data_IF_178686253627
#
_entry.id   IF_178686253627
#
_cell.length_a   1.000
_cell.length_b   1.000
_cell.length_c   1.000
_cell.angle_alpha   90.00
_cell.angle_beta   90.00
_cell.angle_gamma   90.00
#
_symmetry.space_group_name_H-M   'P 1'
#
loop_
_entity.id
_entity.type
_entity.pdbx_description
1 polymer ?
#
# COMPACT_ATOMS: atom_id res chain seq x y z
N UNK A 1 14.70 10.84 -12.23
CA UNK A 1 14.73 9.63 -13.18
C UNK A 1 13.42 9.92 -13.12
N UNK A 2 12.31 9.92 -13.22
CA UNK A 2 10.82 10.31 -13.29
C UNK A 2 10.31 10.82 -14.52
N UNK A 3 10.73 12.21 -14.09
CA UNK A 3 10.81 13.09 -15.72
C UNK A 3 11.14 12.43 -17.04
N UNK A 4 12.52 11.92 -17.42
CA UNK A 4 12.66 10.81 -18.21
C UNK A 4 11.89 10.18 -18.47
N UNK A 5 10.92 9.33 -17.69
CA UNK A 5 9.73 8.71 -18.09
C UNK A 5 9.09 8.89 -18.78
N UNK A 6 8.60 10.51 -18.06
CA UNK A 6 7.32 11.24 -18.81
C UNK A 6 7.99 11.84 -20.22
N UNK A 7 9.01 12.16 -20.12
CA UNK A 7 9.15 12.91 -21.40
C UNK A 7 9.63 11.80 -22.50
N UNK A 8 10.08 10.43 -22.12
CA UNK A 8 10.14 9.24 -23.01
C UNK A 8 9.08 8.90 -23.40
N UNK A 9 7.80 8.75 -22.85
CA UNK A 9 6.39 8.26 -22.82
C UNK A 9 5.72 9.65 -23.90
N UNK A 10 5.83 10.99 -24.04
CA UNK A 10 5.39 12.01 -25.05
C UNK A 10 5.97 11.92 -26.20
N UNK A 11 7.86 11.16 -26.31
CA UNK A 11 8.10 11.48 -27.20
C UNK A 11 7.81 10.38 -28.40
N UNK A 12 7.25 8.81 -27.71
CA UNK A 12 6.96 7.49 -27.94
C UNK A 12 5.68 7.18 -29.06
N UNK A 13 5.74 7.13 -29.84
CA UNK A 13 3.89 7.09 -30.74
C UNK A 13 4.34 5.43 -31.03
N UNK A 14 4.65 4.27 -30.27
CA UNK A 14 4.88 3.11 -29.98
C UNK A 14 3.39 2.68 -29.14
N UNK A 15 2.91 1.27 -29.52
CA UNK A 15 2.06 -0.05 -28.42
C UNK A 15 2.87 -0.38 -27.44
N UNK A 16 2.05 0.74 -26.66
CA UNK A 16 2.77 0.62 -25.35
C UNK A 16 2.08 -0.64 -24.72
N UNK A 17 3.14 -1.18 -23.78
CA UNK A 17 3.04 -2.98 -23.24
C UNK A 17 2.79 -2.60 -21.95
N UNK A 18 2.37 -3.75 -20.59
CA UNK A 18 1.97 -3.43 -19.89
C UNK A 18 3.38 -2.89 -18.72
N UNK A 19 4.44 -3.06 -19.37
CA UNK A 19 5.38 -2.46 -18.07
C UNK A 19 5.82 -1.06 -18.63
N UNK A 20 5.40 -0.46 -19.55
CA UNK A 20 5.24 0.89 -19.74
C UNK A 20 4.34 1.16 -18.94
N UNK A 21 3.35 0.75 -18.94
CA UNK A 21 2.26 1.46 -18.01
C UNK A 21 2.55 1.27 -16.91
N UNK A 22 2.79 0.34 -16.51
CA UNK A 22 2.99 0.32 -15.25
C UNK A 22 4.11 1.25 -14.68
N UNK A 23 5.28 1.65 -15.25
CA UNK A 23 6.55 2.64 -15.08
C UNK A 23 5.60 3.70 -15.03
N UNK A 24 5.14 4.34 -16.44
CA UNK A 24 4.93 6.02 -15.91
C UNK A 24 3.52 5.59 -14.99
N UNK A 25 2.58 5.06 -14.63
CA UNK A 25 1.91 5.09 -13.63
C UNK A 25 2.59 5.26 -12.02
N UNK A 26 3.93 4.64 -11.45
CA UNK A 26 4.84 4.62 -10.35
C UNK A 26 5.65 5.93 -10.79
N UNK A 27 5.59 6.42 -11.91
CA UNK A 27 6.61 7.82 -12.04
C UNK A 27 5.88 8.94 -11.86
N UNK A 28 4.20 8.60 -12.10
CA UNK A 28 3.66 9.85 -11.76
C UNK A 28 2.86 9.63 -10.40
N UNK A 29 2.95 9.04 -9.77
CA UNK A 29 2.98 8.67 -8.18
C UNK A 29 4.39 8.88 -7.19
N UNK A 30 5.31 9.24 -8.15
CA UNK A 30 6.51 9.33 -7.55
C UNK A 30 6.60 11.01 -7.73
N UNK A 31 6.23 12.10 -8.52
CA UNK A 31 6.59 12.66 -9.06
C UNK A 31 5.59 13.99 -8.00
N UNK A 32 4.46 13.48 -7.96
CA UNK A 32 3.11 14.42 -7.07
C UNK A 32 2.78 15.44 -7.55
N UNK A 33 2.88 15.94 -9.00
CA UNK A 33 2.85 17.13 -9.45
C UNK A 33 1.26 17.12 -10.33
N UNK A 34 1.09 18.45 -10.44
CA UNK A 34 -0.01 18.24 -11.87
C UNK A 34 0.29 17.82 -12.85
N UNK A 35 1.27 18.01 -13.56
CA UNK A 35 1.78 17.61 -15.06
C UNK A 35 1.18 15.84 -14.71
N UNK A 36 2.20 15.26 -13.81
CA UNK A 36 2.13 13.99 -13.48
C UNK A 36 0.88 13.13 -13.20
N UNK A 37 0.19 13.83 -12.67
CA UNK A 37 -1.71 13.56 -12.50
C UNK A 37 -2.44 13.77 -14.04
N UNK A 38 -1.92 14.76 -14.62
CA UNK A 38 -2.67 15.07 -16.20
C UNK A 38 -2.02 13.67 -17.03
N UNK A 39 -1.13 13.44 -17.09
CA UNK A 39 -0.19 12.16 -17.94
C UNK A 39 -1.62 11.16 -17.10
N UNK A 40 -1.28 10.70 -15.98
CA UNK A 40 -1.94 9.30 -15.42
C UNK A 40 -2.94 9.24 -16.06
N UNK A 41 -4.11 10.75 -15.93
CA UNK A 41 -5.27 10.67 -16.47
C UNK A 41 -5.38 10.18 -17.64
N UNK A 42 -4.80 11.03 -18.55
CA UNK A 42 -4.80 10.55 -20.31
C UNK A 42 -4.38 8.87 -20.49
N UNK A 43 -3.19 8.71 -19.86
CA UNK A 43 -3.05 7.65 -20.22
C UNK A 43 -3.89 6.34 -19.28
N UNK A 44 -4.92 6.84 -18.24
CA UNK A 44 -5.93 5.81 -18.34
C UNK A 44 -7.50 6.18 -18.79
N UNK A 45 -7.29 6.94 -19.44
CA UNK A 45 -8.74 6.89 -20.54
C UNK A 45 -7.75 6.41 -21.89
N UNK A 46 -7.03 6.22 -22.19
CA UNK A 46 -6.79 5.69 -23.77
C UNK A 46 -6.28 4.06 -23.38
N UNK A 47 -6.34 3.74 -22.34
CA UNK A 47 -5.47 2.25 -21.98
C UNK A 47 -6.64 1.27 -23.21
N UNK A 48 -6.15 0.16 -23.66
CA UNK A 48 -6.76 -0.07 -24.16
C UNK A 48 -7.37 -1.62 -23.46
N UNK A 49 -8.22 -2.16 -23.39
CA UNK A 49 -9.36 -2.82 -22.86
C UNK A 49 -8.31 -4.35 -22.00
N UNK A 50 -7.48 -4.77 -22.89
CA UNK A 50 -6.54 -6.18 -22.38
C UNK A 50 -5.57 -5.47 -21.35
N UNK A 51 -5.43 -4.33 -21.03
CA UNK A 51 -4.67 -3.92 -20.07
C UNK A 51 -5.45 -3.18 -18.98
N UNK A 52 -6.67 -2.86 -18.84
CA UNK A 52 -7.76 -2.94 -18.11
C UNK A 52 -8.28 -3.80 -17.77
N UNK A 53 -7.68 -5.24 -17.73
CA UNK A 53 -7.61 -6.32 -17.20
C UNK A 53 -6.65 -7.05 -16.71
N UNK A 54 -4.92 -6.53 -16.62
CA UNK A 54 -3.76 -6.82 -16.19
C UNK A 54 -3.65 -5.78 -15.18
N UNK A 55 -4.16 -6.72 -13.97
CA UNK A 55 -3.77 -6.68 -12.39
C UNK A 55 -3.01 -5.52 -12.31
N UNK A 56 -1.60 -6.11 -12.85
CA UNK A 56 -0.61 -5.26 -12.56
C UNK A 56 -0.50 -3.50 -12.53
N UNK A 57 -1.26 -3.71 -14.12
CA UNK A 57 -1.40 -2.10 -14.75
C UNK A 57 -2.16 -1.55 -14.03
N UNK A 58 -3.56 -2.11 -13.21
CA UNK A 58 -4.08 -1.67 -12.56
C UNK A 58 -3.89 -1.26 -11.21
N UNK A 59 -3.02 -2.03 -10.39
CA UNK A 59 -2.51 -1.71 -9.12
C UNK A 59 -1.39 -0.80 -9.09
N UNK A 60 -0.88 -0.35 -10.04
CA UNK A 60 -0.17 1.24 -9.83
C UNK A 60 -0.83 1.99 -10.29
N UNK A 61 -1.70 2.11 -11.25
CA UNK A 61 -2.68 2.84 -11.63
C UNK A 61 -3.67 3.57 -10.34
N UNK A 62 -4.03 2.32 -9.50
CA UNK A 62 -4.88 2.52 -8.16
C UNK A 62 -3.73 3.21 -7.81
N UNK A 63 -2.22 2.69 -7.11
CA UNK A 63 -1.40 3.21 -6.04
C UNK A 63 -1.26 4.86 -6.73
N UNK A 64 -0.92 5.53 -7.89
CA UNK A 64 -0.97 6.90 -8.81
C UNK A 64 -2.04 7.66 -8.22
N UNK A 65 -3.52 7.33 -8.30
CA UNK A 65 -4.44 7.75 -8.03
C UNK A 65 -4.86 7.81 -6.85
N UNK A 66 -4.42 7.04 -5.55
CA UNK A 66 -4.01 7.35 -4.20
C UNK A 66 -3.47 8.02 -3.83
N UNK A 67 -2.19 8.20 -4.57
CA UNK A 67 -1.22 9.26 -4.28
C UNK A 67 -1.26 10.71 -4.76
N UNK A 68 -2.00 10.50 -5.55
CA UNK A 68 -2.94 12.37 -5.73
C UNK A 68 -4.07 12.84 -5.34
N UNK A 69 -4.92 11.90 -4.08
CA UNK A 69 -5.66 11.79 -3.07
C UNK A 69 -7.27 11.77 -4.20
N UNK A 70 -7.08 11.20 -5.41
CA UNK A 70 -8.08 10.96 -6.38
C UNK A 70 -9.25 9.01 -6.22
N UNK A 71 -9.34 8.76 -4.68
CA UNK A 71 -9.55 8.30 -4.11
C UNK A 71 -10.47 7.74 -4.51
N UNK A 72 -12.09 8.60 -4.83
CA UNK A 72 -13.03 8.20 -6.25
C UNK A 72 -12.21 6.91 -7.16
N UNK A 73 -11.69 7.33 -8.01
CA UNK A 73 -10.93 6.65 -8.85
C UNK A 73 -10.70 5.97 -9.12
N UNK A 74 -9.56 5.51 -7.82
CA UNK A 74 -8.70 4.45 -7.61
C UNK A 74 -9.83 3.57 -6.72
N UNK A 75 -11.16 3.56 -6.17
CA UNK A 75 -11.71 2.77 -5.58
C UNK A 75 -12.58 1.81 -6.83
N UNK A 76 -13.24 3.10 -7.89
CA UNK A 76 -14.05 2.19 -8.91
C UNK A 76 -12.85 1.51 -10.11
N UNK A 77 -11.73 1.48 -10.02
CA UNK A 77 -10.76 1.08 -10.99
C UNK A 77 -11.16 -0.79 -9.82
N UNK A 78 -11.23 -0.40 -8.55
CA UNK A 78 -10.82 -1.72 -7.84
C UNK A 78 -12.00 -2.31 -7.85
N UNK A 79 -13.63 -2.07 -7.33
CA UNK A 79 -14.58 -2.69 -8.17
C UNK A 79 -14.70 -3.07 -9.16
N UNK A 80 -13.88 -2.74 -9.96
CA UNK A 80 -14.19 -3.26 -11.50
C UNK A 80 -13.00 -4.35 -11.74
N UNK A 81 -12.65 -4.46 -11.23
CA UNK A 81 -10.87 -5.34 -10.90
C UNK A 81 -11.74 -6.51 -10.80
N UNK A 82 -11.67 -7.60 -11.77
CA UNK A 82 -12.51 -9.29 -11.41
C UNK A 82 -11.34 -10.07 -10.87
N UNK A 83 -10.02 -9.90 -11.12
CA UNK A 83 -8.83 -10.56 -10.81
C UNK A 83 -8.00 -10.48 -9.34
N UNK A 84 -9.05 -9.30 -8.91
CA UNK A 84 -8.04 -9.14 -7.17
C UNK A 84 -7.46 -10.37 -6.62
N UNK A 85 -6.22 -9.91 -6.31
CA UNK A 85 -5.55 -10.77 -5.34
C UNK A 85 -4.92 -10.25 -3.88
N UNK A 86 -4.05 -10.78 -3.10
CA UNK A 86 -4.05 -10.04 -1.71
C UNK A 86 -2.85 -8.62 -1.64
N UNK A 87 -2.32 -8.59 -3.25
CA UNK A 87 -1.80 -7.28 -3.58
C UNK A 87 -2.70 -6.23 -4.34
N UNK A 88 -3.52 -6.50 -4.68
CA UNK A 88 -4.72 -5.82 -5.12
C UNK A 88 -5.70 -5.07 -4.09
N UNK A 89 -5.56 -5.63 -2.88
CA UNK A 89 -5.89 -5.45 -1.23
C UNK A 89 -5.15 -4.37 -0.86
N UNK A 90 -3.70 -4.98 -0.67
CA UNK A 90 -2.98 -4.36 0.27
C UNK A 90 -2.56 -2.60 -1.03
N UNK A 91 -2.73 -2.71 -1.88
CA UNK A 91 -2.31 -1.42 -2.59
C UNK A 91 -3.24 -0.79 -2.34
N UNK A 92 -4.57 -1.20 -2.36
CA UNK A 92 -5.86 -0.12 -2.13
C UNK A 92 -5.69 0.22 -0.63
N UNK A 93 -5.59 -0.32 0.37
CA UNK A 93 -5.30 -0.54 2.08
C UNK A 93 -4.09 0.54 2.46
N UNK A 94 -2.92 0.71 1.79
CA UNK A 94 -2.20 1.27 1.84
C UNK A 94 -2.24 2.70 1.31
N UNK A 95 -3.07 2.98 0.29
CA UNK A 95 -3.80 4.08 -0.41
C UNK A 95 -4.82 4.83 1.09
N UNK A 96 -5.34 4.09 1.40
CA UNK A 96 -6.16 4.51 2.38
C UNK A 96 -5.57 5.16 3.72
N UNK A 97 -4.40 4.50 3.89
CA UNK A 97 -3.69 5.04 5.15
C UNK A 97 -3.35 6.14 4.88
N UNK A 98 -2.48 5.93 3.47
CA UNK A 98 -1.50 6.99 3.18
C UNK A 98 -2.34 8.47 3.06
N UNK A 99 -3.74 8.53 2.84
CA UNK A 99 -4.75 9.28 2.85
C UNK A 99 -5.86 9.30 3.83
N UNK A 100 -5.34 8.96 5.39
CA UNK A 100 -5.70 9.06 6.58
C UNK A 100 -6.98 8.70 6.72
N UNK A 101 -7.29 7.66 5.49
CA UNK A 101 -8.75 6.85 6.05
C UNK A 101 -9.14 5.73 6.39
N UNK A 102 -8.43 5.54 7.90
CA UNK A 102 -8.05 4.08 8.97
C UNK A 102 -9.05 2.93 8.89
N UNK A 103 -10.15 3.84 8.98
CA UNK A 103 -11.95 3.21 9.16
C UNK A 103 -11.91 2.25 8.06
N UNK A 104 -11.82 2.57 6.58
CA UNK A 104 -12.00 2.21 5.12
C UNK A 104 -10.88 1.62 5.12
N UNK A 105 -9.86 1.67 5.41
CA UNK A 105 -8.64 0.54 5.16
C UNK A 105 -9.04 -0.53 6.34
N UNK A 106 -9.29 -0.52 7.54
CA UNK A 106 -9.98 -1.87 8.57
C UNK A 106 -11.36 -2.21 7.89
N UNK A 107 -12.37 -1.42 7.75
CA UNK A 107 -13.50 -1.67 7.04
C UNK A 107 -13.21 -3.40 5.45
N UNK A 108 -12.19 -2.88 5.04
CA UNK A 108 -11.56 -3.39 3.83
C UNK A 108 -10.54 -4.57 4.08
N UNK A 109 -10.18 -4.60 5.17
CA UNK A 109 -9.18 -5.58 5.59
C UNK A 109 -10.50 -6.57 5.63
N UNK A 110 -11.05 -6.59 6.90
CA UNK A 110 -12.41 -7.19 7.32
C UNK A 110 -12.64 -8.28 6.19
N UNK A 111 -12.67 -7.59 5.27
CA UNK A 111 -13.10 -8.47 3.67
C UNK A 111 -12.38 -9.15 3.10
N UNK A 112 -11.15 -9.40 3.44
CA UNK A 112 -10.16 -10.34 3.19
C UNK A 112 -10.76 -11.75 3.50
N UNK A 113 -11.16 -12.74 2.45
CA UNK A 113 -10.54 -13.94 2.87
C UNK A 113 -9.85 -14.93 2.01
N UNK A 114 -8.46 -14.37 2.00
CA UNK A 114 -6.83 -14.70 1.57
C UNK A 114 -6.02 -14.83 2.44
N UNK A 115 -5.29 -15.80 2.02
CA UNK A 115 -4.02 -15.62 2.75
C UNK A 115 -3.20 -14.18 2.76
N UNK A 116 -3.11 -13.68 4.21
CA UNK A 116 -2.31 -12.74 4.59
C UNK A 116 -0.65 -12.71 4.12
N UNK A 117 0.07 -11.78 3.56
CA UNK A 117 1.58 -11.11 3.63
C UNK A 117 1.96 -10.83 4.56
N UNK A 118 3.16 -10.97 4.80
CA UNK A 118 3.94 -9.60 5.32
C UNK A 118 3.56 -7.89 5.44
N UNK A 119 3.14 -8.06 4.08
CA UNK A 119 2.62 -6.42 3.53
C UNK A 119 0.97 -6.29 4.20
N UNK A 120 0.07 -7.30 4.07
CA UNK A 120 -1.02 -7.17 4.51
C UNK A 120 -0.61 -6.80 6.11
N UNK A 121 -0.19 -7.43 6.97
CA UNK A 121 0.17 -7.22 8.34
C UNK A 121 0.55 -5.79 8.43
N UNK A 122 1.53 -5.48 7.91
CA UNK A 122 2.38 -3.96 7.94
C UNK A 122 1.20 -3.05 7.65
N UNK A 123 0.35 -2.94 6.58
CA UNK A 123 -0.45 -1.76 6.42
C UNK A 123 -1.75 -1.77 7.48
N UNK A 124 -1.87 -3.55 8.18
CA UNK A 124 -3.27 -3.02 8.71
C UNK A 124 -2.68 -2.28 10.29
N UNK A 125 -1.66 -2.65 10.22
CA UNK A 125 -1.26 -2.13 11.89
C UNK A 125 -0.61 -0.81 11.82
N UNK A 126 -0.45 -0.32 10.76
CA UNK A 126 -0.21 0.99 10.32
C UNK A 126 -1.80 1.85 10.23
N UNK A 127 -2.87 1.38 10.28
CA UNK A 127 -3.60 1.30 10.25
C UNK A 127 -4.19 1.77 11.51
N UNK A 128 -4.44 0.25 11.99
CA UNK A 128 -4.65 0.43 13.31
C UNK A 128 -4.09 1.64 14.35
N UNK A 129 -2.78 1.79 14.16
CA UNK A 129 -1.78 3.07 14.59
C UNK A 129 -2.33 4.04 13.87
N UNK A 130 -2.96 4.73 13.10
CA UNK A 130 -3.72 5.60 12.45
C UNK A 130 -4.92 6.33 13.44
N UNK A 131 -5.73 4.44 13.51
CA UNK A 131 -6.95 5.18 14.03
C UNK A 131 -6.79 5.29 15.93
N UNK A 132 -6.30 4.24 15.98
CA UNK A 132 -6.11 4.06 18.15
C UNK A 132 -7.44 4.11 18.71
N UNK A 133 -8.31 3.84 17.69
CA UNK A 133 -9.78 3.44 19.18
C UNK A 133 -9.43 2.45 19.50
N UNK A 134 -10.88 1.75 20.07
CA UNK A 134 -11.09 0.33 20.94
C UNK A 134 -10.84 -0.54 19.40
N UNK A 135 -12.31 -0.48 18.37
CA UNK A 135 -12.18 -1.46 17.50
C UNK A 135 -10.36 -1.61 16.92
N UNK A 136 -9.51 -0.18 16.29
CA UNK A 136 -8.32 -0.84 16.07
C UNK A 136 -7.61 -1.38 17.24
N UNK A 137 -7.40 -1.43 18.80
CA UNK A 137 -7.23 -2.44 19.35
C UNK A 137 -7.28 -3.60 19.09
N UNK A 138 -8.49 -3.74 19.39
CA UNK A 138 -9.00 -4.85 18.90
C UNK A 138 -8.21 -5.54 18.17
N UNK A 139 -8.54 -5.60 16.54
CA UNK A 139 -7.95 -5.99 15.61
C UNK A 139 -6.76 -6.08 15.28
N UNK A 140 -6.20 -5.32 15.53
CA UNK A 140 -4.12 -5.25 15.87
C UNK A 140 -4.05 -6.20 16.81
N UNK A 141 -4.52 -6.36 18.17
CA UNK A 141 -3.96 -7.31 18.96
C UNK A 141 -4.07 -8.58 18.44
N UNK A 142 -5.33 -9.16 18.24
CA UNK A 142 -5.75 -10.17 17.54
C UNK A 142 -5.04 -10.22 16.48
N UNK A 143 -4.89 -9.85 15.46
CA UNK A 143 -3.56 -9.75 14.02
C UNK A 143 -2.51 -10.06 14.92
N UNK A 144 -1.79 -9.58 15.50
CA UNK A 144 -0.71 -9.62 16.51
C UNK A 144 -0.18 -10.97 17.06
N UNK A 145 -1.50 -11.73 17.48
CA UNK A 145 -1.30 -13.16 18.44
C UNK A 145 -1.64 -13.96 17.20
N UNK A 146 -2.00 -13.72 16.21
CA UNK A 146 -2.24 -14.53 14.80
C UNK A 146 -0.84 -14.55 13.84
N UNK A 147 -0.02 -13.78 14.14
CA UNK A 147 0.70 -13.54 13.32
C UNK A 147 1.77 -14.68 13.11
N UNK A 148 1.71 -15.39 11.21
CA UNK A 148 2.55 -16.28 11.70
C UNK A 148 3.44 -17.12 11.70
N UNK A 149 4.11 -18.05 11.92
CA UNK A 149 5.96 -18.26 12.15
C UNK A 149 6.77 -17.44 11.18
N UNK A 150 6.40 -18.06 9.90
CA UNK A 150 7.32 -17.20 8.91
C UNK A 150 7.17 -15.95 8.89
N UNK A 151 6.41 -15.29 9.59
CA UNK A 151 6.44 -13.35 9.52
C UNK A 151 7.02 -13.24 11.18
N UNK A 152 6.93 -14.13 11.95
CA UNK A 152 7.14 -13.55 13.69
C UNK A 152 9.12 -13.28 13.72
N UNK A 153 9.55 -13.26 12.69
CA UNK A 153 10.90 -12.64 12.61
C UNK A 153 11.33 -11.30 11.26
N UNK A 154 10.19 -11.17 10.78
CA UNK A 154 10.07 -10.31 9.73
C UNK A 154 10.33 -8.90 10.35
N UNK A 155 11.12 -8.47 10.19
CA UNK A 155 11.54 -6.92 10.99
C UNK A 155 10.45 -6.00 10.25
N UNK A 156 10.21 -6.26 9.07
CA UNK A 156 8.70 -4.69 8.55
C UNK A 156 7.57 -5.32 9.22
N UNK A 157 6.79 -6.39 9.34
CA UNK A 157 6.11 -6.67 10.38
C UNK A 157 6.36 -6.11 11.72
N UNK A 158 7.39 -6.86 12.81
CA UNK A 158 7.76 -6.28 13.75
C UNK A 158 7.58 -4.75 14.11
N UNK A 159 8.31 -4.02 13.29
CA UNK A 159 8.60 -2.55 13.27
C UNK A 159 6.66 -1.51 13.17
N UNK A 160 6.21 -1.83 12.18
CA UNK A 160 4.70 -1.19 11.99
C UNK A 160 4.04 -2.24 13.34
N UNK A 161 4.07 -3.21 14.10
CA UNK A 161 3.65 -4.13 15.38
C UNK A 161 3.56 -3.46 16.19
N UNK A 162 5.31 -3.13 16.53
CA UNK A 162 5.39 -1.88 17.79
C UNK A 162 5.49 -0.01 17.68
N UNK A 163 5.35 0.31 16.42
CA UNK A 163 4.56 1.43 15.96
C UNK A 163 3.72 1.53 16.47
N UNK A 164 2.69 0.66 15.84
CA UNK A 164 1.01 0.64 16.83
C UNK A 164 0.84 0.43 18.04
N UNK A 165 1.57 -0.63 18.95
CA UNK A 165 1.90 -0.99 20.40
C UNK A 165 2.02 0.44 20.89
N UNK A 166 2.81 1.44 20.46
CA UNK A 166 3.20 2.70 20.62
C UNK A 166 2.36 3.68 20.73
N UNK A 167 1.21 3.57 19.63
CA UNK A 167 0.25 4.31 19.42
C UNK A 167 -0.79 3.90 20.53
N UNK A 168 -1.24 2.73 20.83
CA UNK A 168 -2.28 2.01 21.79
C UNK A 168 -1.38 2.81 23.39
N UNK A 169 -0.48 3.11 23.37
CA UNK A 169 0.15 3.18 24.89
C UNK A 169 0.38 1.66 25.35
N UNK A 170 1.04 1.22 24.95
CA UNK A 170 1.54 0.16 24.90
C UNK A 170 3.05 -0.34 25.09
N UNK A 171 3.82 0.78 25.37
CA UNK A 171 5.05 0.57 25.65
C UNK A 171 5.82 -0.78 25.87
N UNK A 172 5.22 -1.24 26.97
CA UNK A 172 6.04 -2.79 27.67
C UNK A 172 5.63 -3.79 26.27
N UNK A 173 5.00 -3.88 25.41
CA UNK A 173 4.59 -5.11 24.45
C UNK A 173 5.45 -4.54 23.61
N UNK A 174 5.70 -3.09 23.24
CA UNK A 174 6.67 -2.63 22.11
C UNK A 174 7.74 -3.07 22.36
N UNK A 175 8.58 -3.00 23.58
CA UNK A 175 9.54 -3.10 24.22
C UNK A 175 10.19 -4.73 24.08
N UNK A 176 9.12 -5.15 24.41
CA UNK A 176 9.46 -6.88 24.65
C UNK A 176 9.65 -7.67 22.88
N UNK A 177 8.96 -6.83 21.78
CA UNK A 177 8.86 -7.21 20.54
C UNK A 177 10.21 -6.54 19.91
N UNK A 178 10.76 -5.60 20.59
CA UNK A 178 12.22 -4.69 19.66
C UNK A 178 13.01 -5.66 20.68
N UNK A 179 12.97 -6.01 22.34
CA UNK A 179 14.34 -6.86 22.31
C UNK A 179 14.41 -7.87 21.99
N UNK A 180 13.47 -8.71 21.29
CA UNK A 180 13.07 -10.15 20.88
C UNK A 180 13.63 -10.29 19.39
N UNK A 181 13.68 -9.12 18.69
CA UNK A 181 13.95 -8.70 17.36
C UNK A 181 15.33 -9.45 17.11
N UNK A 182 15.80 -10.82 16.83
CA UNK A 182 17.62 -10.81 16.73
C UNK A 182 18.41 -9.61 15.61
N UNK A 183 17.41 -9.46 14.54
CA UNK A 183 17.95 -8.91 13.33
C UNK A 183 17.78 -7.36 13.85
N UNK A 184 19.05 -6.73 14.76
CA UNK A 184 19.50 -5.24 14.66
C UNK A 184 19.76 -4.84 13.67
N UNK A 185 18.98 -4.07 12.83
CA UNK A 185 19.76 -3.04 11.73
C UNK A 185 20.56 -2.37 12.75
N UNK A 186 22.09 -2.72 11.82
CA UNK A 186 23.11 -1.97 12.29
C UNK A 186 23.28 -0.30 12.48
N UNK A 187 21.81 0.27 12.05
CA UNK A 187 21.77 1.84 11.74
C UNK A 187 21.10 2.48 12.82
N UNK A 188 20.93 1.81 14.11
CA UNK A 188 20.53 2.22 15.31
C UNK A 188 21.32 2.77 16.03
N UNK A 189 22.44 2.90 15.61
CA UNK A 189 23.47 3.36 16.52
C UNK A 189 24.26 4.81 16.58
N UNK A 190 23.51 5.76 15.84
CA UNK A 190 23.88 7.37 15.64
C UNK A 190 22.84 8.01 15.03
N UNK A 191 22.59 8.76 16.65
CA UNK A 191 21.91 9.62 16.37
C UNK A 191 22.01 10.36 18.18
#
# INVERSE_FOLDING_TARGET
MFERALDLFEQIHLNFDSVTYTVVFNACAGLTNDRAMKIGKELLEEMPENYRNNVVVLNSAMHMLMKFGDIQSAERIFRSNKKKNIITFNAIIKGYVGNEMFERALDLFEQIHLNFDSVTYTVVFNACAGLANDRAIKIGRKLLDEIPENYRNNVVVLNSAMHMLMKFGDIQSAERIFRSNKKKDIITYNA
#
